data_IF_535177362004
#
_entry.id   IF_535177362004
#
_cell.length_a   1.000
_cell.length_b   1.000
_cell.length_c   1.000
_cell.angle_alpha   90.00
_cell.angle_beta   90.00
_cell.angle_gamma   90.00
#
_symmetry.space_group_name_H-M   'P 1'
#
loop_
_entity.id
_entity.type
_entity.pdbx_description
1 polymer ?
#
# COMPACT_ATOMS: atom_id res chain seq x y z
N UNK A 1 -30.35 -37.03 -17.55
CA UNK A 1 -30.77 -36.08 -18.94
C UNK A 1 -31.34 -34.89 -18.75
N UNK A 2 -30.91 -33.94 -19.15
CA UNK A 2 -30.30 -33.20 -20.31
C UNK A 2 -31.77 -31.74 -20.01
N UNK A 3 -31.99 -30.87 -19.54
CA UNK A 3 -30.89 -29.66 -20.08
C UNK A 3 -31.68 -28.57 -19.80
N UNK A 4 -30.57 -27.27 -19.30
CA UNK A 4 -30.83 -25.99 -20.06
C UNK A 4 -32.12 -25.08 -20.14
N UNK A 5 -31.89 -23.73 -19.53
CA UNK A 5 -31.38 -22.50 -19.63
C UNK A 5 -32.10 -21.24 -19.16
N UNK A 6 -30.93 -20.61 -18.40
CA UNK A 6 -30.91 -19.02 -18.37
C UNK A 6 -32.16 -18.61 -17.37
N UNK A 7 -31.84 -17.54 -16.74
CA UNK A 7 -31.56 -16.42 -16.91
C UNK A 7 -30.29 -15.24 -15.56
N UNK A 8 -29.72 -14.68 -16.00
CA UNK A 8 -28.74 -14.03 -15.41
C UNK A 8 -29.60 -12.71 -14.94
N UNK A 9 -28.30 -12.41 -13.22
CA UNK A 9 -28.94 -10.67 -12.71
C UNK A 9 -28.68 -11.14 -11.72
N UNK A 10 -28.08 -9.66 -10.89
CA UNK A 10 -27.47 -9.05 -9.93
C UNK A 10 -27.62 -9.84 -7.99
N UNK A 11 -26.26 -10.30 -8.63
CA UNK A 11 -25.50 -10.30 -6.93
C UNK A 11 -24.00 -9.96 -6.92
N UNK A 12 -23.93 -8.74 -6.80
CA UNK A 12 -22.86 -8.01 -7.03
C UNK A 12 -22.86 -6.53 -6.00
N UNK A 13 -23.30 -6.29 -4.98
CA UNK A 13 -22.84 -5.68 -4.01
C UNK A 13 -23.10 -5.78 -2.69
N UNK A 14 -22.63 -6.54 -1.73
CA UNK A 14 -22.20 -6.90 -0.35
C UNK A 14 -20.93 -7.44 0.26
N UNK A 15 -19.88 -7.38 -0.13
CA UNK A 15 -18.97 -7.48 0.68
C UNK A 15 -17.90 -6.64 1.74
N UNK A 16 -18.71 -5.71 1.50
CA UNK A 16 -17.74 -4.78 3.44
C UNK A 16 -18.39 -4.70 4.45
N UNK A 17 -19.28 -5.75 4.53
CA UNK A 17 -19.51 -5.16 6.34
C UNK A 17 -19.70 -6.82 6.79
N UNK A 18 -17.87 -6.71 7.66
CA UNK A 18 -17.99 -8.07 8.53
C UNK A 18 -17.25 -6.99 9.75
N UNK A 19 -17.90 -5.69 10.22
CA UNK A 19 -18.00 -5.77 11.48
C UNK A 19 -18.98 -4.65 12.00
N UNK A 20 -19.59 -5.03 12.29
CA UNK A 20 -21.16 -4.22 12.49
C UNK A 20 -22.67 -4.87 12.55
N UNK A 21 -22.67 -5.61 14.02
CA UNK A 21 -24.20 -5.83 13.79
C UNK A 21 -24.45 -6.03 15.42
N UNK A 22 -25.15 -4.67 16.12
CA UNK A 22 -26.18 -4.69 17.16
C UNK A 22 -27.08 -3.65 17.38
N UNK A 23 -27.97 -3.87 17.04
CA UNK A 23 -29.57 -2.91 17.18
C UNK A 23 -29.72 -1.46 16.50
N UNK A 24 -30.89 -1.35 15.98
CA UNK A 24 -31.71 -0.61 15.03
C UNK A 24 -32.19 0.32 15.18
N UNK A 25 -32.05 1.40 14.64
CA UNK A 25 -33.79 1.87 13.47
C UNK A 25 -33.83 3.31 13.36
N UNK A 26 -34.45 3.43 12.09
CA UNK A 26 -34.66 4.72 11.26
C UNK A 26 -34.60 5.91 11.26
N UNK A 27 -34.05 6.67 10.10
CA UNK A 27 -34.58 7.91 9.92
C UNK A 27 -35.22 7.90 8.22
N UNK A 28 -35.94 8.64 7.80
CA UNK A 28 -36.89 8.70 6.87
C UNK A 28 -36.19 9.73 5.70
N UNK A 29 -36.77 9.68 4.54
CA UNK A 29 -36.34 10.39 3.18
C UNK A 29 -36.98 11.48 3.17
N UNK A 30 -36.59 13.04 2.86
CA UNK A 30 -37.19 14.07 2.52
C UNK A 30 -36.35 13.97 1.16
N UNK A 31 -37.41 13.98 -0.14
CA UNK A 31 -36.75 14.51 -1.48
C UNK A 31 -37.17 15.82 -1.46
N UNK A 32 -36.61 16.70 -2.13
CA UNK A 32 -36.55 17.73 -2.51
C UNK A 32 -35.99 18.06 -4.28
N UNK A 33 -36.77 18.07 -5.42
CA UNK A 33 -36.01 18.72 -6.57
C UNK A 33 -35.93 19.95 -6.96
N UNK A 34 -35.24 19.88 -7.78
CA UNK A 34 -34.76 21.42 -8.28
C UNK A 34 -34.03 20.70 -9.24
N UNK A 35 -34.41 21.22 -10.91
CA UNK A 35 -33.68 21.02 -12.11
C UNK A 35 -32.73 22.36 -12.25
N UNK A 36 -31.91 22.19 -13.15
CA UNK A 36 -30.71 22.89 -13.01
C UNK A 36 -30.67 24.35 -14.08
N UNK A 37 -30.08 25.30 -13.51
CA UNK A 37 -29.95 26.39 -14.57
C UNK A 37 -28.17 26.83 -15.16
N UNK A 38 -28.54 26.64 -16.00
CA UNK A 38 -27.30 27.17 -17.12
C UNK A 38 -26.95 27.76 -17.26
N UNK A 39 -25.48 28.57 -16.71
CA UNK A 39 -25.00 29.52 -17.34
C UNK A 39 -23.63 29.37 -18.05
N UNK A 40 -23.51 29.43 -18.79
CA UNK A 40 -21.98 29.80 -19.65
C UNK A 40 -21.43 31.16 -19.62
N UNK A 41 -20.04 30.61 -19.43
CA UNK A 41 -18.47 31.43 -19.06
C UNK A 41 -18.00 30.94 -19.52
N UNK A 42 -17.36 31.04 -20.97
CA UNK A 42 -16.09 30.81 -21.32
C UNK A 42 -14.98 32.28 -21.01
N UNK A 43 -14.07 31.10 -20.29
CA UNK A 43 -12.48 31.99 -19.51
C UNK A 43 -11.64 31.18 -20.81
N UNK A 44 -11.67 31.25 -21.88
CA UNK A 44 -9.69 30.77 -22.08
C UNK A 44 -8.62 31.41 -21.24
N UNK A 45 -8.76 30.89 -20.24
CA UNK A 45 -7.20 30.81 -19.87
C UNK A 45 -6.32 30.56 -20.04
N UNK A 46 -5.06 31.23 -20.83
CA UNK A 46 -3.59 30.38 -21.74
C UNK A 46 -3.04 29.86 -20.06
N UNK A 47 -2.78 28.39 -20.65
CA UNK A 47 -1.79 27.78 -19.36
C UNK A 47 -0.21 29.15 -19.63
N UNK A 48 -0.14 29.69 -18.58
CA UNK A 48 1.38 30.08 -18.02
C UNK A 48 1.96 29.08 -17.40
N UNK A 49 2.84 28.90 -17.98
CA UNK A 49 3.75 27.71 -17.25
C UNK A 49 4.69 28.42 -16.04
N UNK A 50 4.10 28.84 -15.26
CA UNK A 50 5.12 29.56 -14.13
C UNK A 50 4.64 28.81 -12.95
N UNK A 51 5.21 27.91 -12.18
CA UNK A 51 5.52 27.38 -10.64
C UNK A 51 4.94 26.25 -10.37
N UNK A 52 5.54 24.66 -10.59
CA UNK A 52 5.12 23.85 -9.56
C UNK A 52 5.11 24.96 -8.30
N UNK A 53 3.88 24.48 -7.29
CA UNK A 53 3.73 25.19 -5.76
C UNK A 53 4.69 24.19 -5.13
N UNK A 54 5.74 24.22 -4.97
CA UNK A 54 6.77 23.41 -4.13
C UNK A 54 6.10 22.97 -3.41
N UNK A 55 5.15 22.11 -2.24
CA UNK A 55 4.96 22.32 -0.99
C UNK A 55 5.99 22.60 0.11
N UNK A 56 5.61 23.41 1.48
CA UNK A 56 6.98 23.71 2.41
C UNK A 56 7.39 22.07 2.75
N UNK A 57 8.61 22.14 3.09
CA UNK A 57 9.22 21.35 3.43
C UNK A 57 8.17 20.45 4.96
N UNK A 58 8.59 19.21 4.78
CA UNK A 58 7.51 18.81 6.45
C UNK A 58 8.95 18.17 6.47
N UNK A 59 10.13 18.01 6.56
CA UNK A 59 11.55 17.90 7.35
C UNK A 59 11.68 18.71 8.70
N UNK A 60 11.80 17.86 9.72
CA UNK A 60 12.36 18.33 10.93
C UNK A 60 14.14 18.02 10.62
N UNK A 61 14.38 18.85 12.23
CA UNK A 61 16.13 19.00 12.34
C UNK A 61 16.87 17.51 12.38
N UNK A 62 15.78 16.31 12.73
CA UNK A 62 16.60 15.07 12.85
C UNK A 62 16.23 14.14 11.13
N UNK A 63 15.50 14.76 10.73
CA UNK A 63 15.17 14.43 9.18
C UNK A 63 15.66 14.58 7.69
N UNK A 64 16.50 13.96 7.20
CA UNK A 64 17.35 14.12 6.34
C UNK A 64 15.99 14.72 5.24
N UNK A 65 16.84 15.50 3.93
CA UNK A 65 15.27 15.71 2.74
C UNK A 65 15.60 14.21 2.49
N UNK A 66 14.14 14.53 1.93
CA UNK A 66 13.22 13.29 0.57
C UNK A 66 13.90 12.88 -0.29
N UNK A 67 14.82 14.11 -1.04
CA UNK A 67 15.41 13.92 -2.35
C UNK A 67 14.31 13.52 -3.61
N UNK A 68 14.95 13.38 -4.21
CA UNK A 68 13.88 12.52 -5.47
C UNK A 68 13.00 11.52 -5.29
N UNK A 69 12.85 10.80 -4.42
CA UNK A 69 11.72 9.89 -3.50
C UNK A 69 10.62 10.49 -3.54
N UNK A 70 10.37 11.78 -3.30
CA UNK A 70 9.70 12.77 -2.95
C UNK A 70 9.32 13.25 -4.34
N UNK A 71 9.85 13.56 -5.60
CA UNK A 71 10.35 14.10 -6.53
C UNK A 71 8.96 13.45 -7.88
N UNK A 72 7.82 13.77 -8.02
CA UNK A 72 7.20 13.15 -8.75
C UNK A 72 7.18 13.98 -9.70
N UNK A 73 7.64 15.11 -9.92
CA UNK A 73 7.72 15.45 -11.73
C UNK A 73 9.03 14.85 -12.20
N UNK A 74 9.17 13.85 -11.87
CA UNK A 74 10.65 12.70 -12.60
C UNK A 74 9.99 11.91 -12.97
N UNK A 75 9.48 11.78 -14.15
CA UNK A 75 8.94 10.70 -15.42
C UNK A 75 9.77 9.34 -15.92
N UNK A 76 9.01 8.76 -16.54
CA UNK A 76 9.89 7.89 -16.91
C UNK A 76 10.19 8.24 -18.63
N UNK A 77 11.43 8.30 -18.27
CA UNK A 77 12.46 8.55 -19.68
C UNK A 77 12.49 7.97 -21.05
N UNK A 78 12.16 8.16 -22.11
CA UNK A 78 11.89 7.84 -23.42
C UNK A 78 12.97 6.53 -23.71
N UNK A 79 12.22 5.18 -23.81
CA UNK A 79 12.80 4.08 -23.98
C UNK A 79 12.90 3.41 -22.92
N UNK A 80 12.74 4.00 -21.41
CA UNK A 80 12.65 3.34 -20.02
C UNK A 80 11.66 2.84 -19.89
N UNK A 81 11.89 1.40 -19.30
CA UNK A 81 10.64 0.74 -18.72
C UNK A 81 9.87 1.32 -17.39
N UNK A 82 10.67 1.77 -16.77
CA UNK A 82 10.22 2.48 -15.41
C UNK A 82 11.34 3.43 -15.07
N UNK A 83 10.88 4.56 -14.27
CA UNK A 83 11.20 5.56 -13.95
C UNK A 83 12.35 5.14 -12.77
N UNK A 84 13.21 6.06 -13.32
CA UNK A 84 14.52 6.09 -12.61
C UNK A 84 14.67 7.27 -11.26
N UNK A 85 15.01 6.82 -10.38
CA UNK A 85 15.18 8.12 -9.05
C UNK A 85 16.65 7.81 -8.57
N UNK A 86 17.16 8.54 -7.93
CA UNK A 86 18.28 8.67 -7.28
C UNK A 86 17.80 8.42 -5.89
N UNK A 87 17.70 7.16 -5.08
CA UNK A 87 18.03 6.79 -4.21
C UNK A 87 18.74 7.18 -2.68
N UNK A 88 18.55 7.80 -1.78
CA UNK A 88 20.00 7.36 -0.96
C UNK A 88 19.23 6.51 0.55
N UNK A 89 20.00 4.98 0.40
CA UNK A 89 19.29 4.19 1.33
C UNK A 89 19.21 4.68 2.95
N UNK A 90 20.28 5.65 3.29
CA UNK A 90 20.95 6.10 4.56
C UNK A 90 19.76 6.83 5.08
N UNK A 91 19.77 7.31 3.62
CA UNK A 91 18.33 9.05 4.35
C UNK A 91 17.19 8.21 4.46
N UNK A 92 17.06 7.39 4.05
CA UNK A 92 15.42 6.86 3.19
C UNK A 92 15.09 6.41 4.40
N UNK A 93 16.28 5.17 5.40
CA UNK A 93 16.19 4.83 6.53
C UNK A 93 16.42 5.45 8.01
N UNK A 94 16.42 6.71 7.81
CA UNK A 94 17.02 8.25 8.65
C UNK A 94 15.41 8.54 9.13
N UNK A 95 14.93 8.90 7.78
CA UNK A 95 13.27 9.51 7.83
C UNK A 95 12.14 8.22 8.39
N UNK A 96 12.33 6.16 8.50
CA UNK A 96 11.45 5.73 8.67
C UNK A 96 11.93 6.03 10.28
N UNK A 97 13.14 6.44 10.94
CA UNK A 97 13.48 6.03 12.10
C UNK A 97 12.88 7.46 12.80
N UNK A 98 12.91 8.56 11.74
CA UNK A 98 12.29 10.16 12.20
C UNK A 98 11.52 10.38 11.43
N UNK A 99 10.40 9.89 11.29
CA UNK A 99 8.97 10.29 10.46
C UNK A 99 9.17 11.79 10.21
N UNK A 100 8.72 12.64 9.60
CA UNK A 100 8.57 14.04 9.14
C UNK A 100 7.11 14.20 9.30
N UNK A 101 7.15 15.12 9.22
CA UNK A 101 5.95 15.88 9.14
C UNK A 101 5.17 15.84 10.57
N UNK A 102 3.69 16.35 11.18
CA UNK A 102 3.09 17.03 12.08
C UNK A 102 2.24 15.62 12.63
N UNK A 103 2.39 15.37 13.98
CA UNK A 103 0.78 14.12 14.40
C UNK A 103 -0.36 15.10 14.93
N UNK A 104 -1.53 14.44 14.41
CA UNK A 104 -2.83 15.16 15.16
C UNK A 104 -3.51 14.38 15.49
N UNK A 105 -3.73 14.87 16.83
CA UNK A 105 -5.13 14.15 18.30
C UNK A 105 -6.11 14.61 17.76
N UNK A 106 -7.48 14.35 17.53
CA UNK A 106 -7.40 13.03 16.45
C UNK A 106 -6.87 13.27 14.79
N UNK A 107 -6.85 12.58 14.46
CA UNK A 107 -6.23 12.82 12.64
C UNK A 107 -6.97 13.41 11.90
N UNK A 108 -6.40 14.59 11.16
CA UNK A 108 -7.42 15.27 10.39
C UNK A 108 -8.02 15.01 9.27
N UNK A 109 -9.15 15.03 9.36
CA UNK A 109 -10.43 14.31 8.44
C UNK A 109 -10.35 15.27 6.89
N UNK A 110 -9.26 16.17 6.68
CA UNK A 110 -8.72 16.42 5.60
C UNK A 110 -7.37 17.12 5.35
N UNK A 111 -6.68 17.70 4.38
CA UNK A 111 -5.61 17.57 4.05
C UNK A 111 -5.32 18.60 4.37
N UNK A 112 -4.13 19.14 5.64
CA UNK A 112 -3.81 20.76 5.56
C UNK A 112 -4.04 21.85 4.10
N UNK A 113 -4.20 22.93 3.86
CA UNK A 113 -4.66 23.65 2.93
C UNK A 113 -3.14 23.68 2.28
N UNK A 114 -1.80 23.95 3.48
CA UNK A 114 -0.40 23.65 2.63
C UNK A 114 -0.26 22.53 2.08
N UNK A 115 -0.46 21.47 2.61
CA UNK A 115 -0.20 20.54 1.90
C UNK A 115 -1.11 19.92 1.27
N UNK A 116 -2.00 20.34 0.23
CA UNK A 116 -3.06 19.72 -0.21
C UNK A 116 -2.30 19.52 -2.12
N UNK A 117 -1.89 20.52 -2.48
CA UNK A 117 -1.14 19.90 -3.87
C UNK A 117 -0.26 18.56 -3.66
N UNK A 118 0.73 18.50 -2.60
CA UNK A 118 1.76 17.58 -2.20
C UNK A 118 0.76 16.20 -2.21
N UNK A 119 -0.30 16.22 -1.57
CA UNK A 119 -1.45 14.73 -1.15
C UNK A 119 -2.58 14.73 -2.10
N UNK A 120 -2.28 15.53 -3.21
CA UNK A 120 -3.02 15.12 -3.75
C UNK A 120 -2.21 15.12 -5.65
N UNK A 121 -0.64 14.96 -5.46
CA UNK A 121 -0.01 15.40 -6.45
C UNK A 121 -0.22 16.32 -7.49
N UNK A 122 -0.41 17.25 -6.97
CA UNK A 122 -0.90 18.61 -8.12
C UNK A 122 -2.11 18.25 -8.98
N UNK A 123 -3.31 17.02 -8.21
CA UNK A 123 -4.25 17.02 -8.88
C UNK A 123 -4.62 15.88 -9.48
N UNK A 124 -3.49 15.01 -9.79
CA UNK A 124 -3.54 13.88 -10.25
C UNK A 124 -4.10 12.53 -9.40
N UNK A 125 -4.84 13.35 -7.87
CA UNK A 125 -5.58 12.32 -6.97
C UNK A 125 -6.85 13.38 -6.67
N UNK A 126 -7.82 12.56 -6.85
CA UNK A 126 -9.11 13.51 -6.87
C UNK A 126 -9.36 12.94 -5.47
N UNK A 127 -9.99 13.95 -4.40
CA UNK A 127 -10.44 13.85 -3.31
C UNK A 127 -11.70 12.74 -3.25
N UNK A 128 -11.48 11.71 -2.26
CA UNK A 128 -12.80 10.99 -1.34
C UNK A 128 -13.06 11.69 -0.08
N UNK A 129 -14.08 11.12 0.46
CA UNK A 129 -15.04 11.30 1.59
C UNK A 129 -14.71 10.49 2.80
N UNK A 130 -13.87 9.21 2.77
CA UNK A 130 -14.05 7.98 3.55
C UNK A 130 -12.77 8.50 4.51
N UNK A 131 -13.21 8.71 5.77
CA UNK A 131 -12.07 8.96 7.14
C UNK A 131 -12.57 7.30 8.08
N UNK A 132 -11.21 7.21 8.62
CA UNK A 132 -11.38 6.17 9.76
C UNK A 132 -10.05 6.60 10.71
N UNK A 133 -10.41 6.71 11.93
CA UNK A 133 -9.48 6.61 12.99
C UNK A 133 -9.00 5.16 13.65
N UNK A 134 -7.71 5.00 13.44
CA UNK A 134 -6.86 3.92 13.79
C UNK A 134 -5.89 3.85 14.87
N UNK A 135 -6.03 5.05 15.59
CA UNK A 135 -5.27 5.68 16.49
C UNK A 135 -5.46 4.62 18.22
N UNK A 136 -6.72 3.82 17.79
CA UNK A 136 -6.61 2.68 19.23
C UNK A 136 -5.57 1.73 18.83
N UNK A 137 -4.76 1.48 19.83
CA UNK A 137 -3.55 0.62 20.35
C UNK A 137 -4.33 -0.40 19.36
N UNK A 138 -3.82 -1.57 18.74
CA UNK A 138 -4.00 -3.13 18.70
C UNK A 138 -3.35 -3.72 19.72
N UNK A 139 -3.86 -4.63 20.65
CA UNK A 139 -2.68 -5.56 21.15
C UNK A 139 -2.14 -6.15 20.49
N UNK A 140 -0.89 -6.58 21.08
CA UNK A 140 -0.09 -7.56 20.09
C UNK A 140 -0.24 -8.90 19.64
N UNK A 141 -0.52 -9.65 18.77
CA UNK A 141 -0.98 -10.73 18.38
C UNK A 141 -0.28 -12.19 18.70
N UNK A 142 -0.67 -12.89 19.32
CA UNK A 142 0.26 -14.00 19.42
C UNK A 142 -0.11 -15.57 18.34
N UNK A 143 0.77 -16.22 17.25
CA UNK A 143 0.00 -17.14 17.14
C UNK A 143 1.09 -18.63 17.04
N UNK A 144 0.56 -19.25 17.67
CA UNK A 144 0.96 -20.22 18.33
C UNK A 144 1.59 -21.42 16.94
N UNK A 145 2.28 -22.31 17.53
CA UNK A 145 2.39 -23.05 16.56
C UNK A 145 1.67 -24.20 16.37
N UNK A 146 0.72 -24.14 16.67
CA UNK A 146 -0.54 -25.16 16.17
C UNK A 146 -1.50 -24.58 15.26
N UNK A 147 -1.67 -23.05 15.94
CA UNK A 147 -2.67 -22.08 15.25
C UNK A 147 -1.61 -21.90 13.49
N UNK A 148 -0.53 -21.64 13.33
CA UNK A 148 0.57 -21.68 12.59
C UNK A 148 0.43 -23.13 11.38
N UNK A 149 0.50 -23.90 12.12
CA UNK A 149 0.45 -25.08 11.66
C UNK A 149 -1.24 -25.46 10.78
N UNK A 150 -2.15 -25.23 11.69
CA UNK A 150 -3.34 -25.07 11.07
C UNK A 150 -3.60 -24.62 9.81
N UNK A 151 -2.85 -23.50 9.68
CA UNK A 151 -2.98 -21.95 8.94
C UNK A 151 -2.24 -22.67 7.52
N UNK A 152 -1.22 -23.41 7.55
CA UNK A 152 -0.26 -24.02 6.78
C UNK A 152 -0.85 -25.28 6.26
N UNK A 153 -1.93 -26.60 6.91
CA UNK A 153 -2.49 -26.98 6.60
C UNK A 153 -3.67 -26.36 5.37
N UNK A 154 -4.26 -25.86 6.01
CA UNK A 154 -5.63 -25.14 5.40
C UNK A 154 -5.33 -24.33 3.87
N UNK A 155 -4.42 -23.74 4.01
CA UNK A 155 -3.55 -23.38 2.74
C UNK A 155 -3.49 -24.37 1.39
N UNK A 156 -2.56 -25.36 2.09
CA UNK A 156 -2.49 -26.78 1.28
C UNK A 156 -3.79 -27.02 1.01
N UNK A 157 -4.88 -27.68 1.82
CA UNK A 157 -6.05 -27.63 1.26
C UNK A 157 -7.30 -26.54 0.61
N UNK A 158 -6.28 -25.83 -0.20
CA UNK A 158 -7.09 -24.31 -0.40
C UNK A 158 -8.34 -23.70 -0.07
N UNK A 159 -8.43 -24.06 1.37
CA UNK A 159 -9.31 -22.91 2.38
C UNK A 159 -8.63 -21.66 2.47
N UNK A 160 -9.37 -21.00 2.33
CA UNK A 160 -9.34 -19.24 2.43
C UNK A 160 -8.42 -18.72 3.80
N UNK A 161 -7.55 -18.54 3.65
CA UNK A 161 -7.03 -18.07 5.15
C UNK A 161 -6.74 -16.22 5.13
N UNK A 162 -6.74 -15.62 3.70
CA UNK A 162 -6.47 -14.33 3.90
C UNK A 162 -7.26 -13.69 4.32
N UNK A 163 -6.93 -12.45 4.93
CA UNK A 163 -7.49 -11.34 5.40
C UNK A 163 -8.54 -10.67 4.35
N UNK A 164 -8.44 -10.84 2.91
CA UNK A 164 -9.30 -10.00 2.10
C UNK A 164 -10.18 -10.91 0.96
N UNK A 165 -10.58 -11.98 1.51
CA UNK A 165 -11.18 -12.90 0.83
C UNK A 165 -10.54 -13.72 -0.56
N UNK A 166 -11.44 -13.45 -1.43
CA UNK A 166 -11.19 -14.16 -2.89
C UNK A 166 -9.94 -13.14 -3.08
N UNK A 167 -9.44 -12.13 -2.90
CA UNK A 167 -8.21 -10.94 -2.80
C UNK A 167 -7.26 -11.46 -2.88
N UNK A 168 -7.04 -12.12 -1.53
CA UNK A 168 -5.59 -12.95 -0.80
C UNK A 168 -5.79 -14.10 -1.58
N UNK A 169 -6.25 -14.81 -1.95
CA UNK A 169 -6.64 -15.98 -2.33
C UNK A 169 -5.98 -15.79 -4.49
N UNK A 170 -6.08 -14.92 -5.56
CA UNK A 170 -5.58 -14.38 -6.34
C UNK A 170 -4.18 -13.86 -6.08
N UNK A 171 -3.69 -13.08 -4.82
CA UNK A 171 -2.38 -12.65 -4.41
C UNK A 171 -1.64 -14.38 -4.35
N UNK A 172 -1.88 -14.73 -4.00
CA UNK A 172 -0.96 -16.72 -4.07
C UNK A 172 -1.12 -16.69 -5.13
N UNK A 173 -1.61 -16.67 -6.60
CA UNK A 173 -1.81 -16.94 -7.60
C UNK A 173 -0.42 -15.99 -8.27
N UNK A 174 -0.50 -15.06 -7.56
CA UNK A 174 0.84 -14.03 -8.27
C UNK A 174 1.97 -14.35 -7.71
N UNK A 175 2.22 -15.20 -6.46
CA UNK A 175 3.62 -15.54 -5.87
C UNK A 175 3.61 -16.51 -6.47
N UNK A 176 2.72 -17.82 -6.99
CA UNK A 176 2.98 -19.26 -7.41
C UNK A 176 3.42 -19.29 -8.57
N UNK A 177 3.00 -17.89 -9.63
CA UNK A 177 3.77 -17.88 -11.11
C UNK A 177 5.44 -17.76 -11.02
N UNK A 178 5.76 -17.59 -10.12
CA UNK A 178 7.28 -17.13 -9.32
C UNK A 178 8.15 -17.95 -8.55
N UNK A 179 7.32 -19.06 -8.49
CA UNK A 179 7.44 -20.25 -7.45
C UNK A 179 9.17 -20.44 -7.65
N UNK A 180 9.38 -20.85 -8.85
CA UNK A 180 10.85 -21.21 -9.18
C UNK A 180 11.73 -19.88 -8.48
N UNK A 181 11.64 -18.93 -8.95
CA UNK A 181 12.36 -17.88 -7.79
C UNK A 181 11.96 -17.43 -6.26
N UNK A 182 11.22 -17.73 -5.99
CA UNK A 182 10.95 -18.02 -4.42
C UNK A 182 11.30 -18.86 -3.93
N UNK A 183 11.65 -20.45 -4.00
CA UNK A 183 11.77 -21.51 -3.68
C UNK A 183 13.63 -21.69 -2.81
N UNK A 184 13.50 -21.84 -1.62
CA UNK A 184 14.77 -21.84 -0.76
C UNK A 184 15.16 -20.49 -0.79
N UNK A 185 14.34 -19.64 -1.03
CA UNK A 185 14.78 -17.85 -1.14
C UNK A 185 14.40 -17.45 0.55
N UNK A 186 15.04 -16.25 0.82
CA UNK A 186 14.56 -15.46 2.27
C UNK A 186 14.17 -14.10 1.85
N UNK A 187 12.39 -13.70 2.18
CA UNK A 187 12.11 -12.69 1.71
C UNK A 187 11.64 -11.95 2.72
N UNK A 188 11.42 -10.52 3.02
CA UNK A 188 10.38 -9.55 3.69
C UNK A 188 9.36 -9.43 3.73
N UNK A 189 7.93 -9.36 4.63
CA UNK A 189 6.55 -9.23 4.17
C UNK A 189 6.21 -7.78 5.23
N UNK A 190 5.81 -6.68 4.85
CA UNK A 190 5.52 -5.75 5.30
C UNK A 190 4.08 -5.77 5.32
N UNK A 191 3.46 -5.15 6.72
CA UNK A 191 2.30 -4.49 6.74
C UNK A 191 1.46 -5.91 7.29
N UNK A 192 1.86 -6.92 7.47
CA UNK A 192 1.24 -8.73 7.84
C UNK A 192 0.44 -8.84 9.22
N UNK A 193 -0.10 -8.29 9.60
CA UNK A 193 -0.70 -8.90 11.47
C UNK A 193 -1.39 -9.61 11.70
N UNK A 194 -1.68 -10.56 10.58
CA UNK A 194 -2.17 -12.01 10.22
C UNK A 194 -1.42 -13.09 9.57
N UNK A 195 -0.61 -14.00 9.73
CA UNK A 195 0.33 -14.48 8.92
C UNK A 195 -0.18 -15.20 7.73
N UNK A 196 -0.72 -14.82 6.63
CA UNK A 196 -1.81 -15.21 5.56
C UNK A 196 -0.86 -15.35 4.83
N UNK A 197 0.09 -14.21 4.48
CA UNK A 197 1.21 -14.12 3.07
C UNK A 197 2.12 -15.02 3.32
N UNK A 198 2.75 -14.84 5.05
CA UNK A 198 3.51 -16.17 5.54
C UNK A 198 3.61 -17.13 5.20
N UNK A 199 2.14 -17.78 5.46
CA UNK A 199 1.93 -19.16 5.04
C UNK A 199 1.64 -19.64 4.12
N UNK A 200 1.47 -18.06 2.91
CA UNK A 200 1.30 -18.90 1.49
C UNK A 200 2.69 -19.04 1.13
N UNK A 201 3.64 -17.99 1.46
CA UNK A 201 5.26 -18.24 1.02
C UNK A 201 5.43 -19.95 1.85
N UNK A 202 5.83 -20.14 2.92
CA UNK A 202 6.17 -21.50 3.35
C UNK A 202 5.06 -22.30 2.50
N UNK A 203 4.45 -22.38 1.99
CA UNK A 203 3.90 -23.78 1.20
C UNK A 203 3.88 -23.59 -0.35
N UNK A 204 4.79 -22.56 -0.33
CA UNK A 204 5.36 -22.27 -1.87
C UNK A 204 7.33 -22.77 -2.11
N UNK A 205 7.68 -22.44 -0.41
CA UNK A 205 8.91 -23.56 -0.12
C UNK A 205 9.91 -22.39 0.02
N UNK A 206 9.49 -21.17 0.13
CA UNK A 206 10.72 -19.82 0.73
C UNK A 206 11.58 -20.72 2.02
N UNK A 207 12.57 -20.15 2.24
CA UNK A 207 13.41 -20.56 3.53
C UNK A 207 13.20 -20.32 4.40
N UNK A 208 12.91 -18.77 4.54
CA UNK A 208 12.56 -17.74 5.57
C UNK A 208 11.80 -16.45 5.28
N UNK A 209 10.76 -16.00 6.13
CA UNK A 209 10.02 -15.12 5.72
C UNK A 209 10.38 -14.01 7.29
N UNK A 210 10.53 -12.88 6.63
CA UNK A 210 10.47 -11.86 8.18
C UNK A 210 9.63 -10.90 7.76
N UNK A 211 8.54 -10.99 8.83
CA UNK A 211 7.49 -9.89 9.16
C UNK A 211 7.71 -8.54 9.54
N UNK A 212 7.55 -7.47 8.97
CA UNK A 212 7.59 -6.42 9.77
C UNK A 212 6.58 -5.53 9.84
N UNK A 213 6.24 -4.86 11.07
CA UNK A 213 4.85 -3.89 11.37
C UNK A 213 5.40 -2.85 12.00
N UNK A 214 4.17 -2.26 12.61
CA UNK A 214 4.63 -1.43 14.03
C UNK A 214 3.58 -2.01 15.20
N UNK A 215 2.82 -2.90 14.81
CA UNK A 215 2.29 -3.74 16.05
C UNK A 215 3.14 -4.72 15.88
N UNK A 216 3.27 -5.34 17.22
CA UNK A 216 3.72 -6.15 17.49
C UNK A 216 3.10 -7.47 17.39
N UNK A 217 3.81 -8.52 16.73
CA UNK A 217 3.29 -9.99 16.18
C UNK A 217 4.24 -10.96 16.40
N UNK A 218 3.54 -12.39 17.23
CA UNK A 218 4.97 -13.33 18.04
C UNK A 218 4.27 -14.12 17.30
N UNK A 219 5.22 -15.13 15.98
CA UNK A 219 4.80 -16.05 15.63
C UNK A 219 5.62 -17.56 15.83
N UNK A 220 5.43 -18.07 16.36
CA UNK A 220 5.90 -19.68 16.80
C UNK A 220 5.97 -20.59 15.59
N UNK A 221 6.93 -20.24 14.84
CA UNK A 221 7.29 -20.81 13.75
C UNK A 221 8.60 -20.78 13.12
N UNK A 222 9.24 -21.66 12.80
CA UNK A 222 11.36 -21.68 12.78
C UNK A 222 11.39 -20.86 11.62
N UNK A 223 10.37 -20.66 10.59
CA UNK A 223 10.64 -20.07 9.33
C UNK A 223 10.06 -18.78 9.13
N UNK A 224 9.73 -18.05 10.13
CA UNK A 224 8.93 -17.14 10.20
C UNK A 224 9.60 -15.87 11.50
N UNK A 225 10.09 -14.83 11.31
CA UNK A 225 10.57 -13.81 12.42
C UNK A 225 9.68 -12.81 12.54
N UNK A 226 9.41 -12.20 13.58
CA UNK A 226 9.08 -10.97 13.41
C UNK A 226 9.87 -9.63 13.66
N UNK A 227 9.83 -8.41 13.30
CA UNK A 227 10.65 -6.98 13.72
C UNK A 227 9.21 -5.85 13.68
N UNK A 228 9.80 -5.03 14.49
CA UNK A 228 9.37 -3.76 14.50
C UNK A 228 9.79 -2.63 13.45
N UNK A 229 8.81 -2.17 12.98
CA UNK A 229 9.49 -0.91 11.94
C UNK A 229 10.74 0.01 12.13
N UNK A 230 10.47 0.39 13.51
CA UNK A 230 11.69 1.49 14.42
C UNK A 230 12.77 0.31 14.92
N UNK A 231 12.85 -0.82 14.88
CA UNK A 231 13.99 -1.99 14.81
C UNK A 231 14.87 -1.89 13.67
N UNK A 232 13.73 -2.46 12.87
CA UNK A 232 14.12 -2.44 11.12
C UNK A 232 14.96 -1.18 10.69
N UNK A 233 14.43 -0.43 11.45
CA UNK A 233 14.93 1.02 11.11
C UNK A 233 16.25 1.47 11.36
N UNK A 234 16.63 1.18 13.05
CA UNK A 234 17.84 1.62 13.64
C UNK A 234 18.80 0.50 12.86
N UNK A 235 18.69 -1.05 13.32
CA UNK A 235 19.49 -1.74 12.04
C UNK A 235 20.01 -1.23 10.78
N UNK A 236 19.18 -0.98 10.21
CA UNK A 236 19.20 0.08 8.53
C UNK A 236 20.43 1.00 8.90
N UNK A 237 20.37 2.09 10.00
CA UNK A 237 20.70 3.24 10.01
C UNK A 237 22.35 2.74 10.30
N UNK A 238 22.38 1.93 11.55
CA UNK A 238 23.36 1.64 12.21
C UNK A 238 24.69 0.49 11.40
N UNK A 239 23.89 -0.38 10.39
CA UNK A 239 24.50 -1.35 9.58
C UNK A 239 24.66 -0.80 8.11
N UNK A 240 23.31 -1.52 7.68
CA UNK A 240 23.44 -1.21 6.30
C UNK A 240 21.91 -2.23 6.18
N UNK A 241 20.61 -1.11 5.12
CA UNK A 241 19.61 -2.03 5.16
C UNK A 241 19.62 -3.72 4.93
N UNK A 242 19.12 -4.70 5.47
CA UNK A 242 18.82 -6.17 5.09
C UNK A 242 19.13 -6.19 3.73
N UNK A 243 19.33 -7.32 2.97
CA UNK A 243 19.40 -7.65 1.47
C UNK A 243 18.48 -9.05 1.41
N UNK A 244 17.36 -8.84 1.20
CA UNK A 244 16.34 -9.65 1.06
C UNK A 244 16.26 -9.91 -0.33
N UNK A 245 16.08 -12.03 -1.05
CA UNK A 245 15.56 -11.85 -2.45
C UNK A 245 14.71 -11.65 -3.15
N UNK A 246 13.18 -11.33 -1.93
CA UNK A 246 11.99 -11.08 -2.40
C UNK A 246 11.43 -10.04 -0.89
N UNK A 247 10.19 -9.22 -1.81
CA UNK A 247 9.46 -8.45 -0.85
C UNK A 247 7.77 -8.98 -1.07
N UNK A 248 7.20 -8.78 -0.15
CA UNK A 248 5.85 -8.94 -0.05
C UNK A 248 5.06 -7.95 0.64
N UNK A 249 4.09 -7.44 0.29
CA UNK A 249 3.01 -6.02 0.63
C UNK A 249 1.52 -6.06 -0.21
N UNK A 250 0.63 -6.26 1.24
CA UNK A 250 -0.62 -6.32 0.43
C UNK A 250 -1.34 -5.46 1.58
N UNK A 251 -2.14 -4.48 0.82
CA UNK A 251 -3.36 -3.38 1.88
C UNK A 251 -2.46 -2.93 2.82
N UNK A 252 -1.67 -2.14 2.68
CA UNK A 252 -0.64 -1.57 3.00
C UNK A 252 0.29 -0.37 3.22
N UNK A 253 0.55 -0.15 2.16
CA UNK A 253 1.74 1.04 1.83
C UNK A 253 0.63 2.05 1.48
N UNK A 254 -0.40 2.17 0.79
CA UNK A 254 -1.47 2.93 0.62
C UNK A 254 -1.59 3.87 2.07
N UNK A 255 -1.85 3.56 3.05
CA UNK A 255 -2.04 4.05 4.32
C UNK A 255 -0.92 5.22 4.82
N UNK A 256 0.18 4.89 4.35
CA UNK A 256 1.67 5.87 4.74
C UNK A 256 1.43 6.83 4.98
N UNK A 257 1.65 7.84 5.62
CA UNK A 257 1.75 9.17 5.78
C UNK A 257 0.12 10.20 6.10
N UNK A 258 -0.56 8.89 6.28
CA UNK A 258 -2.01 9.53 6.16
C UNK A 258 -2.66 9.90 7.70
N UNK A 259 -1.70 9.94 8.84
CA UNK A 259 -1.54 10.11 9.93
C UNK A 259 -3.13 9.13 10.52
N UNK A 260 -3.52 8.07 9.69
CA UNK A 260 -4.37 7.08 10.43
C UNK A 260 -4.35 6.54 11.52
N UNK A 261 -3.39 6.10 11.59
CA UNK A 261 -2.58 5.58 13.07
C UNK A 261 -2.10 6.51 13.96
N UNK A 262 -2.28 7.93 14.39
CA UNK A 262 -1.68 8.53 14.52
C UNK A 262 0.55 9.06 14.45
N UNK A 263 0.03 8.92 13.54
CA UNK A 263 1.69 8.46 12.58
C UNK A 263 1.56 9.93 11.89
N UNK A 264 2.69 10.87 11.54
CA UNK A 264 3.00 11.77 11.46
C UNK A 264 2.09 12.12 9.90
N UNK A 265 1.92 13.39 9.35
CA UNK A 265 1.20 13.42 8.47
C UNK A 265 2.30 13.52 7.23
N UNK A 266 2.48 12.79 6.03
CA UNK A 266 3.47 12.82 4.93
C UNK A 266 2.67 12.45 3.65
N UNK A 267 2.81 13.36 2.95
CA UNK A 267 2.26 12.98 1.44
C UNK A 267 2.75 12.39 0.73
N UNK A 268 3.76 11.91 0.92
CA UNK A 268 4.97 10.85 0.22
C UNK A 268 5.15 9.50 1.09
N UNK A 269 4.34 9.39 2.06
CA UNK A 269 5.17 7.92 3.10
C UNK A 269 4.77 6.81 2.50
N UNK A 270 4.27 6.79 1.34
CA UNK A 270 3.70 5.57 0.27
C UNK A 270 5.08 5.24 -0.61
N UNK A 271 5.44 6.55 -1.22
CA UNK A 271 6.86 6.68 -2.12
C UNK A 271 7.99 6.06 -1.03
N UNK A 272 8.13 6.87 -0.30
CA UNK A 272 9.21 6.16 0.88
C UNK A 272 9.42 5.17 1.85
N UNK A 273 7.66 4.21 1.75
CA UNK A 273 7.87 3.07 1.78
C UNK A 273 8.14 1.89 0.93
N UNK A 274 7.69 2.51 -0.63
CA UNK A 274 8.37 1.20 -1.26
C UNK A 274 10.03 1.59 -2.23
N UNK A 275 10.43 2.85 -1.35
CA UNK A 275 11.81 2.97 -1.66
C UNK A 275 12.41 2.08 -0.46
N UNK A 276 12.13 1.56 0.68
CA UNK A 276 12.20 1.50 1.83
C UNK A 276 12.73 -0.17 1.06
N UNK A 277 11.79 -0.65 0.70
CA UNK A 277 11.64 -1.94 -0.06
C UNK A 277 12.31 -1.76 -0.70
N UNK A 278 12.62 -1.17 -2.42
CA UNK A 278 14.05 -1.29 -2.97
C UNK A 278 15.35 -1.09 -1.96
N UNK A 279 15.55 -0.96 -1.23
CA UNK A 279 16.75 -0.62 -0.45
C UNK A 279 17.07 -2.16 0.14
N UNK A 280 16.06 -2.27 0.56
CA UNK A 280 16.08 -3.71 1.12
C UNK A 280 16.07 -4.98 0.65
N UNK A 281 16.35 -5.11 -0.97
CA UNK A 281 15.91 -5.87 -2.13
C UNK A 281 18.02 -5.98 -2.57
N UNK A 282 17.74 -6.96 -2.62
CA UNK A 282 18.80 -7.75 -3.65
C UNK A 282 18.95 -7.11 -5.08
N UNK A 283 19.63 -6.47 -5.83
CA UNK A 283 20.03 -6.85 -7.17
C UNK A 283 18.81 -7.73 -7.94
N UNK A 284 18.12 -7.75 -8.72
CA UNK A 284 16.61 -8.73 -9.33
C UNK A 284 16.11 -9.42 -8.16
N UNK A 285 15.83 -9.24 -7.35
CA UNK A 285 14.71 -9.15 -6.26
C UNK A 285 13.54 -8.82 -6.68
N UNK A 286 12.65 -9.89 -6.71
CA UNK A 286 10.73 -9.14 -6.34
C UNK A 286 10.58 -8.70 -5.64
N UNK A 287 9.86 -7.72 -5.81
CA UNK A 287 8.23 -7.33 -4.68
C UNK A 287 7.07 -7.48 -5.46
N UNK A 288 6.53 -7.87 -4.61
CA UNK A 288 4.74 -8.07 -4.75
C UNK A 288 4.19 -7.37 -3.76
N UNK A 289 3.33 -6.78 -4.72
CA UNK A 289 2.71 -5.41 -4.24
C UNK A 289 1.19 -5.51 -4.85
N UNK A 290 0.43 -5.62 -3.79
CA UNK A 290 -1.14 -5.26 -3.82
C UNK A 290 -1.64 -4.13 -3.22
N UNK A 291 -1.99 -3.46 -4.12
CA UNK A 291 -2.77 -1.84 -3.53
C UNK A 291 -3.80 -1.66 -4.18
N UNK A 292 -5.18 -0.90 -3.49
CA UNK A 292 -6.17 -0.03 -4.25
C UNK A 292 -5.76 0.63 -5.46
N UNK A 293 -6.18 -0.08 -6.55
CA UNK A 293 -5.84 0.78 -7.75
C UNK A 293 -6.84 0.75 -8.96
N UNK A 294 -6.94 1.89 -9.73
CA UNK A 294 -7.78 2.20 -10.99
C UNK A 294 -6.76 2.18 -12.37
N UNK A 295 -7.03 0.71 -12.50
CA UNK A 295 -5.95 0.78 -13.74
C UNK A 295 -6.41 1.35 -14.75
N UNK A 296 -5.20 2.01 -16.19
CA UNK A 296 -5.54 2.64 -17.32
C UNK A 296 -6.82 4.34 -16.90
N UNK A 297 -6.65 4.77 -16.01
CA UNK A 297 -7.13 5.92 -15.57
C UNK A 297 -5.64 6.28 -14.86
N UNK A 298 -5.48 7.82 -15.38
CA UNK A 298 -4.34 8.92 -15.00
C UNK A 298 -4.69 8.97 -13.48
N UNK A 299 -5.66 9.70 -13.31
CA UNK A 299 -5.86 9.90 -11.84
C UNK A 299 -6.62 9.00 -11.14
N UNK A 300 -6.04 9.17 -9.62
CA UNK A 300 -6.36 8.16 -8.77
C UNK A 300 -7.62 8.89 -7.50
N UNK A 301 -7.60 8.63 -6.68
CA UNK A 301 -8.67 8.95 -5.59
C UNK A 301 -7.91 8.77 -4.20
N UNK A 302 -7.64 10.02 -3.60
CA UNK A 302 -7.39 10.33 -2.12
C UNK A 302 -8.31 10.12 -1.08
N UNK A 303 -8.62 9.12 -0.76
CA UNK A 303 -9.99 8.79 0.70
C UNK A 303 -8.85 9.78 1.55
N UNK A 304 -8.84 10.53 2.13
CA UNK A 304 -8.14 11.11 2.86
C UNK A 304 -7.86 10.70 4.68
N UNK A 305 -7.22 10.44 4.90
CA UNK A 305 -6.89 9.56 5.83
C UNK A 305 -6.71 8.56 6.43
N UNK A 306 -7.96 7.96 5.51
CA UNK A 306 -7.64 6.41 5.03
C UNK A 306 -7.34 5.65 4.66
N UNK A 307 -7.27 6.11 3.31
CA UNK A 307 -5.96 5.13 2.12
C UNK A 307 -6.03 5.79 0.75
N UNK A 308 -5.28 5.44 -0.29
CA UNK A 308 -4.96 5.74 -1.57
C UNK A 308 -5.47 5.08 -2.37
N UNK A 309 -6.11 5.60 -3.20
CA UNK A 309 -6.97 4.13 -4.63
C UNK A 309 -5.74 4.88 -5.59
N UNK A 310 -4.82 3.96 -6.18
CA UNK A 310 -3.69 4.65 -6.99
C UNK A 310 -4.33 4.64 -8.61
N UNK A 311 -3.99 5.53 -9.27
CA UNK A 311 -4.37 5.71 -10.89
C UNK A 311 -2.95 5.78 -11.48
N UNK A 312 -2.96 5.73 -12.79
CA UNK A 312 -1.33 5.37 -13.27
C UNK A 312 0.07 6.57 -13.50
N UNK A 313 -0.93 8.02 -12.97
CA UNK A 313 0.07 8.59 -12.18
C UNK A 313 0.95 8.47 -11.37
N UNK A 314 0.67 7.58 -9.81
CA UNK A 314 1.26 7.78 -8.53
C UNK A 314 1.42 6.23 -8.82
N UNK A 315 1.27 5.24 -9.77
CA UNK A 315 1.98 4.06 -9.69
C UNK A 315 3.12 3.84 -10.34
N UNK A 316 3.05 4.64 -11.39
CA UNK A 316 4.59 5.35 -11.98
C UNK A 316 5.29 5.59 -11.10
N UNK A 317 5.23 6.73 -9.68
CA UNK A 317 6.16 7.12 -8.74
C UNK A 317 6.31 5.84 -7.22
N UNK A 318 5.54 5.30 -7.45
CA UNK A 318 4.96 4.11 -6.08
C UNK A 318 6.30 3.13 -7.00
N UNK A 319 6.62 2.36 -8.11
CA UNK A 319 6.84 1.71 -8.73
C UNK A 319 7.91 2.38 -8.69
N UNK A 320 8.77 3.25 -8.68
CA UNK A 320 10.06 3.89 -9.31
C UNK A 320 11.25 3.08 -8.89
N UNK A 321 12.15 2.71 -9.82
CA UNK A 321 13.42 2.04 -9.68
C UNK A 321 12.93 0.59 -9.46
N UNK A 322 11.97 0.42 -10.02
CA UNK A 322 11.09 -1.23 -10.22
C UNK A 322 10.78 -1.31 -11.60
N UNK A 323 11.30 -2.76 -12.25
CA UNK A 323 10.91 -3.03 -13.61
C UNK A 323 9.19 -3.52 -13.28
N UNK A 324 8.03 -2.96 -13.87
CA UNK A 324 7.46 -4.08 -13.40
C UNK A 324 6.88 -4.90 -14.78
N UNK A 325 7.19 -6.35 -14.33
CA UNK A 325 6.86 -7.54 -15.31
C UNK A 325 6.00 -8.09 -15.20
N UNK A 326 4.73 -7.64 -14.24
CA UNK A 326 3.54 -8.38 -14.26
C UNK A 326 2.62 -7.61 -13.66
N UNK A 327 1.24 -7.58 -13.89
CA UNK A 327 0.24 -6.87 -13.28
C UNK A 327 -0.87 -7.51 -13.25
N UNK A 328 -1.81 -7.40 -12.37
CA UNK A 328 -3.37 -8.02 -13.11
C UNK A 328 -4.51 -7.57 -11.39
N UNK A 329 -5.47 -7.44 -12.25
CA UNK A 329 -6.59 -7.26 -11.13
C UNK A 329 -7.31 -7.77 -9.93
N UNK A 330 -7.37 -7.83 -9.01
CA UNK A 330 -7.86 -8.40 -7.76
C UNK A 330 -9.03 -7.65 -7.07
N UNK A 331 -10.16 -7.55 -7.32
CA UNK A 331 -11.24 -6.65 -6.95
C UNK A 331 -10.75 -5.59 -7.17
N UNK A 332 -11.00 -4.89 -5.90
CA UNK A 332 -10.18 -3.20 -6.04
C UNK A 332 -8.97 -3.32 -6.08
N UNK A 333 -8.07 -4.22 -5.91
CA UNK A 333 -6.68 -4.17 -5.85
C UNK A 333 -6.24 -4.12 -6.88
N UNK A 334 -5.13 -3.68 -7.50
CA UNK A 334 -4.09 -3.84 -8.39
C UNK A 334 -2.68 -4.71 -7.53
N UNK A 335 -2.59 -5.48 -8.56
CA UNK A 335 -1.53 -6.47 -7.51
C UNK A 335 -0.11 -6.53 -8.94
N UNK A 336 1.13 -5.96 -8.83
CA UNK A 336 2.08 -6.00 -9.27
C UNK A 336 3.04 -6.60 -8.97
N UNK A 337 3.85 -7.19 -9.79
CA UNK A 337 5.36 -8.31 -9.76
C UNK A 337 6.02 -7.14 -10.15
N UNK A 338 7.26 -6.51 -8.96
CA UNK A 338 8.39 -5.78 -9.72
C UNK A 338 9.53 -6.19 -9.20
N UNK A 339 10.63 -6.21 -10.46
CA UNK A 339 11.89 -6.60 -10.60
C UNK A 339 12.52 -5.12 -9.75
N UNK A 340 13.82 -5.13 -8.80
CA UNK A 340 14.45 -4.40 -8.90
C UNK A 340 15.81 -4.71 -9.83
N UNK A 341 16.08 -3.43 -10.50
CA UNK A 341 16.93 -2.91 -11.46
C UNK A 341 18.04 -2.47 -11.25
N UNK A 342 19.03 -2.61 -10.71
CA UNK A 342 20.54 -1.39 -10.80
C UNK A 342 20.89 -0.37 -11.44
#
# INVERSE_FOLDING_TARGET
MVHRNLLYGLAGVLVLMALLLMLPKKFEMLKTNGEPNHLHNQHQTKVSKDRLRVAPSIDNSLSPPCGEVCDFSIHKSKGMSFVKKNFNCHNIFLRLKYPPGKVYKPPLREPPKELLDAFTQNGDMALGSFYMDGTTASKGSVFKIEDMNKLIKDDKELKMIGSYGRESAKFKNGLSKYKSELTGKSGIVIGSIRPWIEVMLINIGVKHVTTVDYNSVIFEHPQISFKLMPDLADESIKNQPPQFDFAASFSSLEHSGLGRYGDPINPYGDFEAAAQIWCMLKPGGLFFLGVPASFGKRKGTLDYNAHRIYGEARIEQLTANFEEIYRFHTGIHGVFVLRKRV
#
